data_IF_607511258738
#
_entry.id   IF_607511258738
#
_cell.length_a   1.000
_cell.length_b   1.000
_cell.length_c   1.000
_cell.angle_alpha   90.00
_cell.angle_beta   90.00
_cell.angle_gamma   90.00
#
_symmetry.space_group_name_H-M   'P 1'
#
loop_
_entity.id
_entity.type
_entity.pdbx_description
1 polymer ?
#
# COMPACT_ATOMS: atom_id res chain seq x y z
N UNK A 1 13.17 14.50 24.87
CA UNK A 1 12.33 13.12 25.10
C UNK A 1 10.58 13.71 26.18
N UNK A 2 9.45 13.68 25.09
CA UNK A 2 8.25 14.06 26.37
C UNK A 2 7.63 12.97 27.07
N UNK A 3 8.07 12.99 28.64
CA UNK A 3 7.92 12.20 29.43
C UNK A 3 6.56 11.48 29.29
N UNK A 4 5.50 12.48 29.06
CA UNK A 4 4.11 11.89 28.81
C UNK A 4 3.57 11.62 27.54
N UNK A 5 4.47 11.52 26.76
CA UNK A 5 3.98 11.71 25.46
C UNK A 5 3.43 9.81 25.08
N UNK A 6 2.39 9.86 24.97
CA UNK A 6 2.18 8.29 24.35
C UNK A 6 2.10 8.09 22.40
N UNK A 7 2.75 7.25 21.97
CA UNK A 7 2.85 7.17 20.85
C UNK A 7 1.76 5.74 20.35
N UNK A 8 1.51 5.91 19.14
CA UNK A 8 0.12 4.65 18.69
C UNK A 8 1.05 5.28 17.12
N UNK A 9 1.07 4.08 16.46
CA UNK A 9 1.54 3.28 15.57
C UNK A 9 -0.41 3.38 14.94
N UNK A 10 -0.39 3.81 13.79
CA UNK A 10 -2.19 3.39 12.65
C UNK A 10 -2.00 2.76 11.39
N UNK A 11 -2.27 1.80 11.19
CA UNK A 11 -2.91 1.57 9.57
C UNK A 11 -3.91 1.35 9.07
N UNK A 12 -4.25 1.96 7.99
CA UNK A 12 -5.21 1.99 7.11
C UNK A 12 -5.30 2.47 5.99
N UNK A 13 -5.92 1.83 4.90
CA UNK A 13 -6.68 2.91 3.80
C UNK A 13 -7.26 3.00 3.39
N UNK A 14 -7.03 4.28 2.81
CA UNK A 14 -8.34 5.20 2.25
C UNK A 14 -9.67 4.48 1.88
N UNK A 15 -9.99 3.14 1.64
CA UNK A 15 -11.08 2.64 1.29
C UNK A 15 -11.84 2.05 2.14
N UNK A 16 -11.00 2.05 3.93
CA UNK A 16 -11.63 2.12 4.91
C UNK A 16 -12.28 2.85 5.92
N UNK A 17 -11.96 4.14 5.66
CA UNK A 17 -12.13 5.85 5.83
C UNK A 17 -11.38 5.52 7.03
N UNK A 18 -9.99 5.52 6.60
CA UNK A 18 -8.88 6.03 7.49
C UNK A 18 -8.25 5.17 8.16
N UNK A 19 -8.44 4.66 9.33
CA UNK A 19 -7.89 3.70 10.37
C UNK A 19 -8.37 2.48 10.35
N UNK A 20 -7.78 0.97 10.89
CA UNK A 20 -8.48 -0.17 10.77
C UNK A 20 -8.01 -0.96 11.93
N UNK A 21 -6.55 -0.54 12.39
CA UNK A 21 -5.78 -0.86 13.27
C UNK A 21 -5.05 0.35 13.98
N UNK A 22 -4.73 -0.60 15.19
CA UNK A 22 -3.86 0.58 15.98
C UNK A 22 -2.76 -0.49 17.12
N UNK A 23 -1.64 0.36 17.24
CA UNK A 23 -0.29 -0.21 18.02
C UNK A 23 0.41 0.85 18.81
N UNK A 24 0.35 0.91 20.58
CA UNK A 24 0.71 1.59 20.89
C UNK A 24 2.37 1.32 21.24
N UNK A 25 2.79 2.19 21.12
CA UNK A 25 4.38 2.25 20.73
C UNK A 25 5.14 2.17 22.27
N UNK A 26 5.86 0.96 23.07
CA UNK A 26 6.13 0.95 24.50
C UNK A 26 7.89 1.34 24.47
N UNK A 27 8.50 1.01 23.43
CA UNK A 27 10.18 1.18 23.46
C UNK A 27 10.62 -0.24 23.61
N UNK A 28 9.39 -1.50 23.63
CA UNK A 28 10.28 -2.52 23.44
C UNK A 28 10.57 -3.75 22.47
N UNK A 29 9.84 -2.83 21.36
CA UNK A 29 10.05 -3.19 19.83
C UNK A 29 11.27 -3.49 19.43
N UNK A 30 11.35 -4.48 18.64
CA UNK A 30 13.03 -4.88 18.57
C UNK A 30 12.76 -4.79 17.09
N UNK A 31 12.81 -3.30 16.18
CA UNK A 31 12.97 -3.57 14.74
C UNK A 31 11.86 -2.83 14.02
N UNK A 32 10.94 -3.66 13.73
CA UNK A 32 9.61 -3.22 13.49
C UNK A 32 8.52 -3.03 13.86
N UNK A 33 7.79 -2.26 13.79
CA UNK A 33 6.80 -1.27 14.72
C UNK A 33 5.94 -2.20 14.49
N UNK A 34 4.61 -2.88 15.11
CA UNK A 34 3.40 -3.65 14.62
C UNK A 34 2.55 -2.61 13.85
N UNK A 35 1.69 -2.71 13.10
CA UNK A 35 0.52 -2.31 12.80
C UNK A 35 -0.79 -2.59 13.87
N UNK A 36 -0.46 -3.82 14.71
CA UNK A 36 -1.28 -3.87 15.77
C UNK A 36 -2.09 -5.06 15.68
N UNK A 37 -3.34 -4.12 16.72
CA UNK A 37 -4.96 -4.96 16.64
C UNK A 37 -6.29 -4.73 16.12
N UNK A 38 -6.65 -4.91 15.36
CA UNK A 38 -8.17 -3.87 14.69
C UNK A 38 -8.60 -3.05 15.99
N UNK A 39 -9.25 -2.10 15.40
CA UNK A 39 -10.22 -1.27 16.48
C UNK A 39 -11.72 -2.56 16.28
N UNK A 40 -12.38 -1.96 17.40
CA UNK A 40 -13.37 -2.65 18.23
C UNK A 40 -14.29 -3.33 16.99
N UNK A 41 -14.89 -2.45 15.85
CA UNK A 41 -15.69 -2.21 14.88
C UNK A 41 -15.05 -2.25 13.24
N UNK A 42 -13.85 -3.10 13.42
CA UNK A 42 -12.97 -3.36 12.15
C UNK A 42 -13.17 -5.16 12.58
N UNK A 43 -12.95 -5.82 11.50
CA UNK A 43 -12.56 -7.01 11.17
C UNK A 43 -11.47 -6.69 10.21
N UNK A 44 -10.44 -7.19 10.96
CA UNK A 44 -8.85 -7.12 9.69
C UNK A 44 -7.95 -8.77 9.89
N UNK A 45 -7.73 -9.07 9.15
CA UNK A 45 -7.16 -10.60 9.04
C UNK A 45 -6.50 -10.82 8.10
N UNK A 46 -5.49 -11.67 8.06
CA UNK A 46 -4.37 -12.62 6.99
C UNK A 46 -5.77 -13.43 6.20
N UNK A 47 -4.98 -12.92 4.83
CA UNK A 47 -5.88 -14.55 3.91
C UNK A 47 -4.24 -14.92 2.94
N UNK A 48 -4.56 -15.97 2.49
CA UNK A 48 -3.87 -16.77 1.48
C UNK A 48 -4.90 -16.49 0.19
N UNK A 49 -3.62 -16.75 -0.90
CA UNK A 49 -4.21 -16.20 -2.17
C UNK A 49 -5.46 -17.85 -2.45
N UNK A 50 -5.55 -18.66 -0.98
CA UNK A 50 -6.44 -19.40 -2.00
C UNK A 50 -8.27 -19.32 -1.17
N UNK A 51 -7.63 -18.10 -0.66
CA UNK A 51 -9.42 -17.35 0.54
C UNK A 51 -9.50 -18.13 1.61
N UNK A 52 -8.43 -18.24 2.34
CA UNK A 52 -8.48 -19.14 3.91
C UNK A 52 -7.61 -18.15 4.41
N UNK A 53 -8.44 -18.06 5.96
CA UNK A 53 -7.70 -16.86 6.77
C UNK A 53 -6.75 -17.90 7.65
N UNK A 54 -5.74 -16.85 7.57
CA UNK A 54 -4.29 -16.76 8.50
C UNK A 54 -4.20 -16.78 9.86
N UNK A 55 -4.41 -17.59 10.51
CA UNK A 55 -3.96 -17.49 12.23
C UNK A 55 -2.68 -17.54 12.77
N UNK A 56 -2.06 -18.20 11.93
CA UNK A 56 -0.35 -18.84 11.87
C UNK A 56 0.51 -17.42 12.00
N UNK A 57 1.41 -17.63 13.45
CA UNK A 57 2.29 -16.42 13.65
C UNK A 57 3.57 -17.11 12.90
N UNK A 58 3.77 -15.52 12.26
CA UNK A 58 5.22 -15.57 11.26
C UNK A 58 4.85 -16.39 9.46
N UNK A 59 3.56 -16.64 9.26
CA UNK A 59 3.09 -16.96 8.13
C UNK A 59 2.49 -15.56 7.33
N UNK A 60 3.38 -14.77 6.15
CA UNK A 60 2.62 -13.79 5.44
C UNK A 60 1.66 -14.52 4.90
N UNK A 61 0.02 -13.28 4.97
CA UNK A 61 -0.75 -12.75 3.96
C UNK A 61 -1.35 -11.83 3.70
N UNK A 62 -2.35 -11.51 2.58
CA UNK A 62 -2.74 -10.26 2.38
C UNK A 62 -3.77 -9.50 3.47
N UNK A 63 -3.18 -8.79 3.90
CA UNK A 63 -4.03 -7.75 4.76
C UNK A 63 -5.76 -7.56 4.17
N UNK A 64 -6.62 -8.01 5.13
CA UNK A 64 -8.38 -7.77 4.28
C UNK A 64 -8.67 -7.19 5.56
N UNK A 65 -9.68 -6.67 5.08
CA UNK A 65 -10.56 -5.44 5.73
C UNK A 65 -12.21 -5.70 5.72
N UNK A 66 -12.94 -5.92 6.68
CA UNK A 66 -14.56 -6.12 6.45
C UNK A 66 -14.64 -5.10 7.79
N UNK A 67 -15.79 -4.84 7.57
CA UNK A 67 -17.24 -4.11 8.49
C UNK A 67 -17.53 -2.94 7.83
N UNK A 68 -17.91 -2.08 8.63
CA UNK A 68 -19.79 -0.96 8.21
C UNK A 68 -18.77 0.40 7.53
N UNK A 69 -17.47 0.13 7.58
CA UNK A 69 -16.45 1.43 7.04
C UNK A 69 -15.80 1.47 5.94
N UNK A 70 -15.76 0.44 5.43
CA UNK A 70 -15.71 0.14 4.02
C UNK A 70 -16.64 1.17 2.54
N UNK A 71 -16.15 1.73 2.18
CA UNK A 71 -15.94 2.38 0.64
C UNK A 71 -16.99 1.82 -0.05
N UNK A 72 -17.77 2.47 -0.62
CA UNK A 72 -18.92 1.85 -1.70
C UNK A 72 -17.54 1.28 -2.88
N UNK A 73 -16.40 1.59 -3.07
CA UNK A 73 -15.59 1.26 -4.45
C UNK A 73 -15.35 2.50 -4.72
N UNK A 74 -14.58 2.49 -6.16
CA UNK A 74 -14.08 3.25 -6.66
C UNK A 74 -15.14 3.69 -8.16
N UNK A 75 -15.12 4.81 -7.90
CA UNK A 75 -16.11 6.23 -8.84
C UNK A 75 -15.64 5.47 -10.56
N UNK A 76 -16.43 5.43 -10.69
CA UNK A 76 -16.59 4.72 -12.45
C UNK A 76 -15.64 3.95 -12.36
N UNK A 77 -14.66 3.47 -11.47
CA UNK A 77 -14.27 2.04 -12.12
C UNK A 77 -14.44 0.90 -11.08
N UNK A 78 -15.49 0.13 -12.38
CA UNK A 78 -16.55 -1.29 -11.63
C UNK A 78 -15.50 -2.03 -11.84
N UNK A 79 -14.17 -2.35 -12.17
CA UNK A 79 -13.29 -3.73 -12.75
C UNK A 79 -12.68 -3.40 -11.66
N UNK A 80 -12.26 -2.24 -11.28
CA UNK A 80 -11.21 -2.13 -9.63
C UNK A 80 -11.96 -2.89 -8.26
N UNK A 81 -13.18 -1.84 -8.62
CA UNK A 81 -14.00 -2.17 -7.32
C UNK A 81 -14.14 -4.03 -7.16
N UNK A 82 -14.61 -4.65 -8.12
CA UNK A 82 -14.99 -6.04 -7.89
C UNK A 82 -13.61 -6.40 -7.64
N UNK A 83 -12.39 -6.09 -8.17
CA UNK A 83 -11.31 -6.88 -7.96
C UNK A 83 -10.83 -6.52 -6.42
N UNK A 84 -11.44 -5.18 -5.64
CA UNK A 84 -10.84 -5.19 -4.51
C UNK A 84 -12.02 -5.33 -3.65
N UNK A 85 -13.27 -5.10 -3.58
CA UNK A 85 -14.06 -5.73 -2.95
C UNK A 85 -14.89 -6.37 -3.27
N UNK A 86 -14.53 -7.52 -2.21
CA UNK A 86 -14.98 -8.93 -2.86
C UNK A 86 -16.15 -9.84 -1.87
N UNK A 87 -16.80 -10.47 -2.06
CA UNK A 87 -17.43 -11.00 -1.19
C UNK A 87 -17.21 -11.59 -0.56
N UNK A 88 -17.46 -11.43 1.29
CA UNK A 88 -16.70 -12.38 2.62
C UNK A 88 -16.86 -13.56 2.08
N UNK A 89 -15.70 -14.31 1.56
CA UNK A 89 -16.02 -16.06 1.58
C UNK A 89 -14.56 -16.45 2.82
N UNK A 90 -14.24 -15.71 3.88
CA UNK A 90 -13.79 -16.09 4.33
C UNK A 90 -14.52 -16.30 5.60
N UNK A 91 -15.37 -16.03 5.88
CA UNK A 91 -16.21 -16.43 7.29
C UNK A 91 -17.55 -16.75 7.05
N UNK A 92 -18.79 -16.64 8.07
CA UNK A 92 -20.01 -17.63 8.05
C UNK A 92 -21.03 -16.93 6.31
N UNK A 93 -21.77 -18.13 6.27
CA UNK A 93 -22.16 -17.59 5.30
C UNK A 93 -23.33 -16.80 5.52
N UNK A 94 -23.41 -15.70 4.46
CA UNK A 94 -23.80 -14.12 4.19
C UNK A 94 -22.82 -12.80 4.78
N UNK A 95 -21.53 -13.48 5.00
CA UNK A 95 -20.48 -12.37 5.38
C UNK A 95 -20.81 -11.23 4.41
N UNK A 96 -20.02 -9.99 4.85
CA UNK A 96 -20.34 -8.55 3.91
C UNK A 96 -19.78 -8.68 2.64
N UNK A 97 -18.98 -7.42 2.67
CA UNK A 97 -17.98 -6.98 1.77
C UNK A 97 -17.16 -7.19 2.20
N UNK A 98 -15.33 -7.49 2.13
CA UNK A 98 -13.94 -7.46 2.17
C UNK A 98 -13.48 -6.68 1.27
N UNK A 99 -12.79 -5.88 1.59
CA UNK A 99 -11.52 -5.30 1.11
C UNK A 99 -10.06 -5.87 0.95
N UNK A 100 -9.94 -6.12 -0.22
CA UNK A 100 -8.30 -6.46 -0.29
C UNK A 100 -7.36 -5.63 -0.70
N UNK A 101 -6.93 -5.29 0.31
CA UNK A 101 -5.86 -4.15 0.64
C UNK A 101 -4.43 -4.05 -0.71
N UNK A 102 -4.02 -5.52 -0.92
CA UNK A 102 -2.90 -5.75 -1.45
C UNK A 102 -1.67 -5.15 -0.57
N UNK A 103 -2.02 -5.06 0.68
CA UNK A 103 -1.01 -4.90 1.59
C UNK A 103 -0.40 -6.53 2.38
N UNK A 104 0.77 -6.76 2.50
CA UNK A 104 1.00 -7.98 3.17
C UNK A 104 1.50 -7.77 4.46
N UNK A 105 1.24 -8.86 5.61
CA UNK A 105 1.43 -8.67 6.97
C UNK A 105 1.70 -10.06 7.25
N UNK A 106 1.94 -10.18 8.83
CA UNK A 106 2.23 -11.50 9.26
C UNK A 106 1.44 -10.87 10.93
N UNK A 107 1.54 -12.53 11.30
CA UNK A 107 1.31 -11.91 13.06
C UNK A 107 2.34 -12.37 13.87
N UNK A 108 3.20 -11.62 14.34
CA UNK A 108 3.86 -11.77 15.18
C UNK A 108 3.70 -12.80 16.36
N UNK A 109 4.52 -12.84 17.92
CA UNK A 109 4.98 -14.14 18.66
C UNK A 109 3.47 -13.21 19.69
N UNK A 110 2.90 -12.04 19.64
CA UNK A 110 1.98 -11.46 19.88
C UNK A 110 0.48 -11.62 19.32
N UNK A 111 0.58 -11.80 18.78
CA UNK A 111 -0.77 -11.75 17.87
C UNK A 111 -1.08 -10.25 17.27
N UNK A 112 0.14 -9.53 17.12
CA UNK A 112 -0.04 -8.42 16.36
C UNK A 112 0.38 -8.55 15.18
N UNK A 113 -0.85 -7.56 14.48
CA UNK A 113 -0.17 -7.62 13.03
C UNK A 113 1.10 -6.64 12.44
N UNK A 114 2.09 -7.08 12.02
CA UNK A 114 3.18 -6.63 11.46
C UNK A 114 3.01 -6.50 9.57
N UNK A 115 3.63 -5.16 9.31
CA UNK A 115 3.44 -4.92 7.81
C UNK A 115 4.50 -5.50 7.09
N UNK A 116 4.91 -5.92 6.06
CA UNK A 116 5.75 -6.82 5.20
C UNK A 116 5.95 -5.98 3.95
N UNK A 117 4.82 -5.61 3.52
CA UNK A 117 4.88 -4.51 2.04
C UNK A 117 3.77 -4.43 1.39
N UNK A 118 3.90 -4.57 -0.02
CA UNK A 118 3.16 -4.63 -1.00
C UNK A 118 2.95 -5.53 -2.09
N UNK A 119 2.16 -6.20 -2.64
CA UNK A 119 2.05 -7.43 -3.80
C UNK A 119 2.08 -6.75 -5.12
N UNK A 120 1.53 -5.17 -5.13
CA UNK A 120 1.86 -4.34 -6.43
C UNK A 120 2.65 -3.53 -6.02
N UNK A 121 2.70 -2.61 -7.03
CA UNK A 121 4.03 -1.63 -6.91
C UNK A 121 3.75 -0.34 -6.60
N UNK A 122 2.70 -0.20 -5.89
CA UNK A 122 2.12 0.70 -5.38
C UNK A 122 3.28 1.27 -4.37
N UNK A 123 3.57 3.14 -4.17
CA UNK A 123 4.49 3.34 -2.99
C UNK A 123 3.44 4.14 -1.85
N UNK A 124 4.21 4.46 -1.00
CA UNK A 124 3.69 5.97 -0.38
C UNK A 124 5.26 6.93 -0.52
N UNK A 125 4.88 8.06 -1.46
CA UNK A 125 5.90 9.09 -1.48
C UNK A 125 5.69 10.39 -0.83
N UNK A 126 6.33 11.39 -0.11
CA UNK A 126 5.91 12.61 0.25
C UNK A 126 4.26 12.92 0.89
N UNK A 127 3.64 11.68 1.79
CA UNK A 127 2.18 11.54 1.49
C UNK A 127 1.23 11.16 0.73
N UNK A 128 2.14 10.69 -0.57
CA UNK A 128 0.74 10.57 -1.65
C UNK A 128 0.58 9.33 -1.95
N UNK A 129 -0.04 8.66 -2.12
CA UNK A 129 -0.32 7.16 -2.38
C UNK A 129 -0.34 7.03 -4.16
N UNK A 130 1.12 6.56 -4.76
CA UNK A 130 1.47 6.27 -6.08
C UNK A 130 1.23 5.38 -6.78
N UNK A 131 0.62 5.13 -7.57
CA UNK A 131 1.00 3.48 -8.88
C UNK A 131 2.13 3.73 -9.73
N UNK A 132 2.84 3.38 -9.57
CA UNK A 132 4.32 3.43 -10.23
C UNK A 132 4.20 3.27 -11.89
N UNK A 133 2.88 2.03 -12.18
CA UNK A 133 2.74 2.50 -13.33
C UNK A 133 1.82 3.28 -14.50
N UNK A 134 1.21 4.03 -13.50
CA UNK A 134 0.81 5.43 -14.01
C UNK A 134 1.74 6.63 -13.99
N UNK A 135 3.45 5.99 -13.49
CA UNK A 135 4.29 7.32 -13.82
C UNK A 135 4.95 6.58 -15.11
N UNK A 136 4.88 4.98 -15.07
CA UNK A 136 5.61 4.91 -16.51
C UNK A 136 4.77 5.11 -17.49
N UNK A 137 3.67 4.73 -17.36
CA UNK A 137 2.45 5.43 -18.56
C UNK A 137 2.56 6.69 -18.82
N UNK A 138 2.89 7.89 -18.55
CA UNK A 138 3.17 9.21 -18.59
C UNK A 138 4.45 9.45 -18.79
N UNK A 139 5.09 8.81 -18.99
CA UNK A 139 6.83 8.66 -19.11
C UNK A 139 6.78 8.52 -20.23
N UNK A 140 6.11 7.23 -20.61
CA UNK A 140 6.03 6.29 -21.70
C UNK A 140 5.40 7.00 -22.66
N UNK A 141 4.60 8.10 -22.30
CA UNK A 141 4.23 8.80 -23.87
C UNK A 141 4.68 9.90 -24.00
N UNK A 142 6.36 10.25 -23.24
CA UNK A 142 7.02 11.45 -23.74
C UNK A 142 8.21 11.27 -25.27
N UNK A 143 8.03 11.84 -26.29
CA UNK A 143 9.27 11.91 -26.62
C UNK A 143 10.63 11.52 -27.04
N UNK A 144 10.87 10.03 -27.58
CA UNK A 144 12.11 9.71 -27.41
C UNK A 144 12.34 8.62 -26.25
N UNK A 145 11.00 8.31 -25.79
CA UNK A 145 10.88 7.57 -24.66
C UNK A 145 10.15 5.97 -25.48
N UNK A 146 11.42 4.84 -25.65
CA UNK A 146 10.43 3.77 -26.24
C UNK A 146 10.18 2.51 -24.75
N UNK A 147 10.67 2.64 -23.82
CA UNK A 147 10.60 1.91 -22.63
C UNK A 147 10.70 2.65 -21.39
N UNK A 148 9.85 2.10 -20.56
CA UNK A 148 10.15 2.66 -18.57
C UNK A 148 10.03 1.90 -18.09
N UNK A 149 10.46 1.80 -16.79
CA UNK A 149 10.26 1.12 -15.92
C UNK A 149 10.68 2.11 -14.32
N UNK A 150 9.43 2.08 -13.14
CA UNK A 150 9.88 2.85 -12.37
C UNK A 150 10.41 1.97 -10.93
N UNK A 151 11.56 2.13 -10.09
CA UNK A 151 11.55 1.71 -8.94
C UNK A 151 11.89 2.73 -7.92
N UNK A 152 11.21 2.43 -6.71
CA UNK A 152 11.33 3.07 -5.43
C UNK A 152 11.95 2.11 -4.56
N UNK A 153 12.96 2.79 -4.44
CA UNK A 153 13.46 2.67 -2.84
C UNK A 153 13.40 3.24 -1.84
N UNK A 154 12.83 2.30 -0.33
CA UNK A 154 12.26 2.86 0.84
C UNK A 154 12.85 3.48 1.82
N UNK A 155 14.08 3.26 1.49
CA UNK A 155 15.10 3.63 2.05
C UNK A 155 15.88 4.75 2.17
N UNK A 156 16.04 4.96 0.81
CA UNK A 156 16.28 6.15 0.23
C UNK A 156 15.44 7.10 -0.22
N UNK A 157 14.23 6.54 -0.20
CA UNK A 157 13.21 7.90 -0.57
C UNK A 157 13.06 8.22 -2.13
N UNK A 158 13.92 7.55 -2.94
CA UNK A 158 14.20 7.26 -4.06
C UNK A 158 13.42 7.13 -5.27
N UNK A 159 13.02 7.32 -6.40
CA UNK A 159 12.13 7.35 -7.52
C UNK A 159 13.35 6.72 -8.46
N UNK A 160 13.63 5.79 -8.84
CA UNK A 160 14.54 5.99 -10.29
C UNK A 160 13.67 5.17 -11.24
N UNK A 161 13.76 6.01 -12.51
CA UNK A 161 13.35 5.48 -13.85
C UNK A 161 14.49 5.12 -14.87
N UNK A 162 14.08 3.88 -14.83
CA UNK A 162 15.53 2.45 -16.20
C UNK A 162 14.78 2.88 -17.11
N UNK A 163 15.15 3.75 -18.55
CA UNK A 163 14.49 3.51 -19.64
C UNK A 163 15.28 2.85 -20.90
N UNK A 164 14.92 3.26 -21.71
CA UNK A 164 15.47 3.05 -22.91
C UNK A 164 14.91 3.71 -24.11
N UNK A 165 15.13 4.85 -24.51
CA UNK A 165 15.02 5.64 -25.73
C UNK A 165 16.36 6.16 -26.19
N UNK A 166 15.59 7.63 -26.87
CA UNK A 166 16.65 8.84 -27.77
C UNK A 166 17.00 9.82 -26.88
N UNK A 167 15.60 10.03 -25.74
CA UNK A 167 15.96 11.20 -25.46
C UNK A 167 16.78 11.51 -24.06
N UNK A 168 17.55 12.32 -23.76
CA UNK A 168 18.14 12.86 -22.98
C UNK A 168 17.54 12.73 -21.31
N UNK A 169 18.34 12.35 -20.75
CA UNK A 169 18.08 12.75 -18.83
C UNK A 169 17.40 13.91 -18.44
N UNK A 170 17.92 15.05 -19.02
CA UNK A 170 17.71 16.34 -19.14
C UNK A 170 16.30 16.83 -19.34
N UNK A 171 16.41 16.42 -20.24
CA UNK A 171 14.94 16.98 -21.05
C UNK A 171 13.58 15.88 -20.59
N UNK A 172 13.96 14.91 -20.46
CA UNK A 172 12.98 13.50 -19.45
C UNK A 172 12.73 14.38 -18.13
N UNK A 173 13.97 14.93 -17.32
CA UNK A 173 13.53 15.68 -16.53
C UNK A 173 12.75 16.56 -16.44
N UNK A 174 12.53 17.69 -17.31
CA UNK A 174 12.16 18.86 -18.12
C UNK A 174 10.83 18.86 -18.07
N UNK A 175 10.45 17.47 -18.90
CA UNK A 175 9.30 16.92 -19.36
C UNK A 175 8.61 16.23 -18.36
N UNK A 176 8.97 15.47 -17.82
CA UNK A 176 8.38 14.79 -16.19
C UNK A 176 8.23 16.10 -15.42
N UNK A 177 8.37 17.02 -15.07
CA UNK A 177 7.85 18.43 -14.02
C UNK A 177 6.88 18.88 -14.92
N UNK A 178 6.53 19.12 -16.19
CA UNK A 178 5.59 19.46 -16.96
C UNK A 178 4.08 18.76 -17.12
N UNK A 179 4.09 17.51 -16.58
CA UNK A 179 3.56 16.46 -16.70
C UNK A 179 3.24 15.73 -16.23
N UNK A 180 3.82 15.45 -15.07
CA UNK A 180 3.56 14.84 -13.39
C UNK A 180 3.68 15.61 -12.17
N UNK A 181 3.11 15.36 -11.42
CA UNK A 181 3.36 16.33 -9.60
C UNK A 181 4.51 16.16 -9.59
N UNK A 182 5.34 16.89 -8.53
CA UNK A 182 6.49 16.88 -8.22
C UNK A 182 6.54 15.31 -7.17
N UNK A 183 5.17 15.02 -6.47
CA UNK A 183 5.75 13.86 -6.06
C UNK A 183 5.75 12.32 -6.96
N UNK A 184 5.49 12.80 -7.95
CA UNK A 184 5.50 11.28 -8.92
C UNK A 184 6.71 11.45 -9.74
N UNK A 185 7.33 12.50 -9.52
CA UNK A 185 8.46 13.37 -10.42
C UNK A 185 9.71 12.39 -10.34
N UNK A 186 10.06 11.22 -11.24
CA UNK A 186 11.29 10.62 -10.65
C UNK A 186 12.89 11.50 -10.33
N UNK A 187 13.85 11.10 -9.55
CA UNK A 187 14.60 11.78 -8.91
C UNK A 187 15.77 11.26 -10.10
N UNK A 188 16.05 10.25 -10.35
CA UNK A 188 16.73 9.94 -11.23
C UNK A 188 16.23 9.21 -13.10
N UNK A 189 17.02 9.88 -14.03
CA UNK A 189 16.32 9.16 -14.93
C UNK A 189 17.91 7.95 -15.58
N UNK A 190 18.17 7.00 -15.56
CA UNK A 190 19.40 5.42 -15.73
C UNK A 190 18.78 5.17 -17.76
#
# INVERSE_FOLDING_TARGET
ALPETEFVNLYGPTEITCNCTYYRVDGTEDGVIPIGRPFSNREVFLADEGNRRIEAVGVTGEICVGGKALSSGYYRNKKETEKRFVRNVFGEPGGGIVYRTGDMGHYNENLQLCFDGRTDHQIKRMGHRIELEEVEWELGCMEGMDRVCCLYDSRTKKLTAYYVGTASPDELRRLGRERLPVYMCPNEFI
#
